data_IF_941442103561
#
_entry.id   IF_941442103561
#
_cell.length_a   1.000
_cell.length_b   1.000
_cell.length_c   1.000
_cell.angle_alpha   90.00
_cell.angle_beta   90.00
_cell.angle_gamma   90.00
#
_symmetry.space_group_name_H-M   'P 1'
#
loop_
_entity.id
_entity.type
_entity.pdbx_description
1 polymer ?
#
# COMPACT_ATOMS: atom_id res chain seq x y z
N UNK A 1 -30.27 1.09 36.30
CA UNK A 1 -28.84 0.80 37.47
C UNK A 1 -28.50 -0.13 36.43
N UNK A 2 -27.76 0.74 35.65
CA UNK A 2 -27.21 1.88 35.35
C UNK A 2 -25.80 1.27 36.34
N UNK A 3 -24.43 1.20 35.66
CA UNK A 3 -23.23 1.34 36.72
C UNK A 3 -22.33 2.00 35.08
N UNK A 4 -21.66 2.92 35.20
CA UNK A 4 -20.93 3.55 34.21
C UNK A 4 -19.48 3.30 34.40
N UNK A 5 -18.59 3.58 33.60
CA UNK A 5 -17.05 3.99 34.11
C UNK A 5 -15.63 3.32 33.72
N UNK A 6 -15.21 2.98 32.57
CA UNK A 6 -14.05 4.14 32.42
C UNK A 6 -12.75 3.56 32.96
N UNK A 7 -11.70 2.98 31.85
CA UNK A 7 -10.37 3.20 32.10
C UNK A 7 -9.46 2.15 32.05
N UNK A 8 -8.21 1.63 31.59
CA UNK A 8 -7.22 1.25 31.80
C UNK A 8 -6.14 1.06 30.90
N UNK A 9 -5.19 1.65 30.65
CA UNK A 9 -4.39 1.39 29.41
C UNK A 9 -2.85 1.41 29.50
N UNK A 10 -2.43 0.22 28.91
CA UNK A 10 -1.13 0.08 28.94
C UNK A 10 -0.56 -1.17 29.98
N UNK A 11 0.39 -1.99 29.75
CA UNK A 11 1.71 -2.51 30.29
C UNK A 11 2.51 -3.38 29.23
N UNK A 12 2.27 -4.07 28.57
CA UNK A 12 2.96 -4.27 27.67
C UNK A 12 3.27 -4.55 26.30
N UNK A 13 4.18 -3.12 25.62
CA UNK A 13 5.00 -2.55 24.96
C UNK A 13 6.63 -3.91 25.27
N UNK A 14 6.56 -4.90 24.83
CA UNK A 14 7.83 -5.15 24.82
C UNK A 14 9.13 -4.54 24.54
N UNK A 15 9.79 -3.48 25.80
CA UNK A 15 11.17 -2.47 25.83
C UNK A 15 12.13 -3.00 25.45
N UNK A 16 12.51 -4.36 25.14
CA UNK A 16 13.48 -5.15 24.55
C UNK A 16 13.56 -5.74 23.19
N UNK A 17 14.09 -4.82 22.00
CA UNK A 17 14.31 -5.25 20.57
C UNK A 17 14.91 -6.58 20.82
N UNK A 18 14.75 -7.95 20.93
CA UNK A 18 15.97 -8.89 20.71
C UNK A 18 16.70 -8.50 19.52
N UNK A 19 18.14 -8.25 20.09
CA UNK A 19 19.19 -7.80 18.63
C UNK A 19 19.66 -9.28 17.72
N UNK A 20 19.31 -9.00 16.36
CA UNK A 20 18.91 -10.27 15.52
C UNK A 20 17.86 -10.48 14.87
N UNK A 21 17.71 -9.41 14.52
CA UNK A 21 16.04 -9.77 13.30
C UNK A 21 17.11 -9.12 12.07
N UNK A 22 17.73 -10.28 11.19
CA UNK A 22 18.88 -10.17 10.42
C UNK A 22 17.83 -9.98 8.89
N UNK A 23 16.41 -9.69 9.12
CA UNK A 23 15.33 -8.58 7.68
C UNK A 23 14.32 -8.38 7.99
N UNK A 24 14.48 -6.77 8.32
CA UNK A 24 13.26 -6.08 8.80
C UNK A 24 12.49 -5.42 7.71
N UNK A 25 12.36 -6.20 6.63
CA UNK A 25 11.55 -5.73 5.62
C UNK A 25 10.24 -5.73 5.79
N UNK A 26 9.39 -4.69 6.09
CA UNK A 26 7.79 -4.81 6.20
C UNK A 26 7.27 -3.76 7.12
N UNK A 27 8.05 -3.27 7.71
CA UNK A 27 7.35 -2.14 8.77
C UNK A 27 6.74 -0.80 8.47
N UNK A 28 7.72 -0.12 7.43
CA UNK A 28 6.92 0.96 6.34
C UNK A 28 6.10 1.08 5.67
N UNK A 29 5.79 -0.61 5.44
CA UNK A 29 4.75 -0.75 4.53
C UNK A 29 3.41 -1.29 5.92
N UNK A 30 3.54 -1.76 6.85
CA UNK A 30 2.77 -1.91 7.96
C UNK A 30 2.06 -0.74 8.17
N UNK A 31 3.43 0.27 8.62
CA UNK A 31 2.81 1.84 9.39
C UNK A 31 1.71 2.50 8.34
N UNK A 32 2.50 2.42 6.62
CA UNK A 32 1.67 2.96 5.90
C UNK A 32 -0.10 2.31 5.66
N UNK A 33 -0.13 0.77 5.61
CA UNK A 33 -1.30 0.14 5.63
C UNK A 33 -2.32 0.82 7.05
N UNK A 34 -1.72 0.87 7.92
CA UNK A 34 -1.93 1.08 9.16
C UNK A 34 -2.81 2.65 8.86
N UNK A 35 -1.85 3.15 8.42
CA UNK A 35 -2.40 4.83 8.68
C UNK A 35 -3.98 4.79 6.87
N UNK A 36 -3.91 4.34 5.96
CA UNK A 36 -4.73 4.36 5.30
C UNK A 36 -6.05 3.33 5.60
N UNK A 37 -5.68 2.22 6.80
CA UNK A 37 -6.99 1.62 7.07
C UNK A 37 -7.70 2.68 8.20
N UNK A 38 -7.00 3.90 9.20
CA UNK A 38 -7.40 4.81 9.75
C UNK A 38 -8.24 5.79 9.12
N UNK A 39 -7.66 6.15 7.76
CA UNK A 39 -8.86 6.73 6.91
C UNK A 39 -10.00 5.93 6.21
N UNK A 40 -10.22 4.96 6.87
CA UNK A 40 -11.12 4.79 6.06
C UNK A 40 -11.12 3.95 4.79
N UNK A 41 -10.13 3.47 3.92
CA UNK A 41 -9.60 2.62 3.08
C UNK A 41 -9.16 1.12 3.32
N UNK A 42 -9.94 0.35 2.27
CA UNK A 42 -9.11 -0.79 2.45
C UNK A 42 -8.06 -1.44 1.66
N UNK A 43 -6.74 -1.73 2.22
CA UNK A 43 -5.49 -1.84 1.98
C UNK A 43 -4.89 -3.36 1.58
N UNK A 44 -4.26 -3.90 0.47
CA UNK A 44 -3.64 -5.11 0.01
C UNK A 44 -1.99 -4.63 0.35
N UNK A 45 -1.42 -5.20 1.07
CA UNK A 45 0.14 -4.81 1.41
C UNK A 45 0.81 -6.18 1.32
N UNK A 46 0.32 -7.52 1.41
CA UNK A 46 1.05 -8.47 1.17
C UNK A 46 1.99 -8.81 -0.31
N UNK A 47 2.91 -9.07 -0.33
CA UNK A 47 3.91 -8.83 -1.15
C UNK A 47 3.61 -9.01 -2.26
N UNK A 48 3.30 -9.03 -3.78
CA UNK A 48 3.13 -9.29 -5.05
C UNK A 48 3.79 -10.23 -5.32
N UNK A 49 3.54 -11.81 -5.06
CA UNK A 49 4.70 -12.64 -5.26
C UNK A 49 4.33 -13.46 -6.41
N UNK A 50 4.96 -14.30 -6.63
CA UNK A 50 5.05 -15.33 -7.79
C UNK A 50 4.11 -16.18 -7.85
N UNK A 51 2.89 -15.93 -6.78
CA UNK A 51 1.60 -16.95 -6.48
C UNK A 51 0.66 -16.26 -7.11
N UNK A 52 0.16 -16.42 -8.42
CA UNK A 52 -1.25 -15.48 -8.95
C UNK A 52 -2.13 -16.38 -8.30
N UNK A 53 -2.30 -16.21 -7.00
CA UNK A 53 -3.02 -17.15 -5.66
C UNK A 53 -2.98 -15.77 -4.21
N UNK A 54 -2.42 -15.21 -4.23
CA UNK A 54 -2.17 -14.13 -3.15
C UNK A 54 -3.54 -13.58 -2.93
N UNK A 55 -4.18 -13.70 -1.75
CA UNK A 55 -5.69 -12.80 -1.99
C UNK A 55 -5.31 -11.00 -2.18
N UNK A 56 -4.22 -10.65 -2.34
CA UNK A 56 -4.21 -9.31 -2.85
C UNK A 56 -3.79 -9.46 -4.42
N UNK A 57 -3.04 -10.22 -4.82
CA UNK A 57 -3.30 -10.67 -6.08
C UNK A 57 -4.66 -10.78 -6.62
N UNK A 58 -5.95 -11.41 -6.09
CA UNK A 58 -6.90 -11.92 -6.72
C UNK A 58 -7.59 -10.53 -6.41
N UNK A 59 -7.68 -9.81 -5.20
CA UNK A 59 -8.21 -8.42 -4.94
C UNK A 59 -7.92 -7.65 -6.52
N UNK A 60 -6.70 -7.34 -6.28
CA UNK A 60 -5.96 -6.28 -7.79
C UNK A 60 -7.22 -7.05 -8.84
N UNK A 61 -6.81 -8.26 -9.10
CA UNK A 61 -7.59 -9.20 -10.40
C UNK A 61 -9.05 -8.50 -10.45
N UNK A 62 -9.62 -8.38 -9.24
CA UNK A 62 -11.13 -8.33 -8.86
C UNK A 62 -11.51 -6.55 -9.16
N UNK A 63 -10.51 -5.23 -8.80
CA UNK A 63 -10.74 -4.26 -9.18
C UNK A 63 -9.67 -4.13 -10.44
N UNK A 64 -8.62 -4.47 -11.08
CA UNK A 64 -7.98 -3.79 -11.76
C UNK A 64 -8.44 -4.54 -13.38
N UNK A 65 -8.97 -5.74 -13.40
CA UNK A 65 -9.21 -7.38 -13.97
C UNK A 65 -7.85 -7.73 -14.51
N UNK A 66 -7.83 -8.94 -14.71
CA UNK A 66 -6.72 -9.62 -14.80
C UNK A 66 -5.35 -9.13 -15.76
N UNK A 67 -5.83 -8.52 -17.17
CA UNK A 67 -4.64 -7.96 -17.58
C UNK A 67 -4.07 -7.00 -17.15
N UNK A 68 -4.53 -5.93 -16.33
CA UNK A 68 -4.04 -5.32 -15.48
C UNK A 68 -3.30 -5.42 -14.46
N UNK A 69 -3.66 -6.20 -13.27
CA UNK A 69 -3.23 -6.78 -12.66
C UNK A 69 -1.83 -7.69 -13.05
N UNK A 70 -2.39 -8.89 -13.97
CA UNK A 70 -1.07 -8.96 -14.40
C UNK A 70 0.42 -8.51 -14.89
N UNK A 71 0.39 -7.14 -15.16
CA UNK A 71 0.77 -5.75 -16.02
C UNK A 71 1.93 -5.34 -14.16
N UNK A 72 0.78 -5.00 -13.02
CA UNK A 72 1.11 -3.93 -12.32
C UNK A 72 1.57 -5.09 -11.24
N UNK A 73 1.74 -5.65 -10.76
CA UNK A 73 1.47 -7.01 -10.14
C UNK A 73 2.98 -7.94 -10.56
N UNK A 74 3.45 -7.60 -11.66
CA UNK A 74 4.61 -8.89 -11.62
C UNK A 74 5.56 -8.25 -10.38
N UNK A 75 5.93 -10.01 -9.71
CA UNK A 75 7.14 -9.57 -8.82
C UNK A 75 8.61 -8.72 -9.29
N UNK A 76 8.83 -8.56 -10.80
CA UNK A 76 10.26 -7.58 -11.07
C UNK A 76 9.20 -7.12 -12.48
N UNK A 77 9.92 -5.27 -12.74
CA UNK A 77 10.43 -4.68 -11.57
C UNK A 77 9.55 -4.82 -10.07
N UNK A 78 9.88 -4.51 -9.25
CA UNK A 78 9.35 -4.16 -7.68
C UNK A 78 8.20 -3.45 -7.81
N UNK A 79 6.78 -3.95 -7.43
CA UNK A 79 5.17 -3.06 -7.48
C UNK A 79 5.42 -2.50 -6.28
N UNK A 80 4.32 -1.68 -6.33
CA UNK A 80 4.32 -0.24 -5.48
C UNK A 80 4.02 -1.20 -4.13
N UNK A 81 4.81 -0.46 -3.12
CA UNK A 81 4.25 -1.16 -1.94
C UNK A 81 3.04 -1.64 -1.22
N UNK A 82 2.08 -0.60 -1.63
CA UNK A 82 0.36 -0.89 -1.24
C UNK A 82 -0.86 -0.62 -2.30
N UNK A 83 -1.39 -1.45 -2.39
CA UNK A 83 -2.79 -0.92 -3.24
C UNK A 83 -3.87 -1.01 -2.12
N UNK A 84 -4.58 0.52 -2.42
CA UNK A 84 -5.20 1.17 -1.65
C UNK A 84 -6.62 1.09 -2.26
N UNK A 85 -7.43 0.69 -1.45
CA UNK A 85 -9.19 1.02 -2.52
C UNK A 85 -10.24 1.76 -1.33
N UNK A 86 -11.07 2.49 -1.77
CA UNK A 86 -11.96 3.59 -1.49
C UNK A 86 -13.57 2.76 -1.39
N UNK A 87 -14.06 3.12 -0.27
CA UNK A 87 -15.65 2.28 -0.66
C UNK A 87 -16.14 2.54 -1.93
N UNK A 88 -15.84 3.27 -2.78
CA UNK A 88 -16.53 3.36 -4.09
C UNK A 88 -16.26 2.60 -5.25
N UNK A 89 -14.65 1.80 -4.99
CA UNK A 89 -13.71 0.97 -5.56
C UNK A 89 -12.84 1.59 -6.59
N UNK A 90 -12.74 3.24 -6.02
CA UNK A 90 -11.61 3.89 -6.84
C UNK A 90 -10.48 3.60 -6.07
N UNK A 91 -9.66 3.35 -6.70
CA UNK A 91 -7.86 2.91 -6.51
C UNK A 91 -6.83 3.77 -6.44
N UNK A 92 -5.74 3.36 -5.97
CA UNK A 92 -4.57 4.07 -5.90
C UNK A 92 -3.63 3.43 -5.61
N UNK A 93 -2.18 3.27 -6.09
CA UNK A 93 -1.11 2.38 -5.16
C UNK A 93 -0.30 3.67 -4.65
N UNK A 94 0.69 3.16 -3.19
CA UNK A 94 1.24 4.17 -2.47
C UNK A 94 2.85 3.31 -2.39
N UNK A 95 3.91 3.82 -2.75
CA UNK A 95 5.14 3.78 -2.47
C UNK A 95 5.73 4.32 -1.14
N UNK A 96 6.04 3.29 0.11
CA UNK A 96 6.33 3.65 1.10
C UNK A 96 7.80 3.94 0.84
N UNK A 97 8.33 5.07 1.58
CA UNK A 97 9.92 5.35 1.85
C UNK A 97 9.90 5.90 3.73
N UNK A 98 11.22 5.07 4.16
CA UNK A 98 11.03 5.48 5.43
C UNK A 98 12.16 7.15 5.31
N UNK A 99 12.52 8.25 6.38
CA UNK A 99 12.86 9.14 5.95
C UNK A 99 14.25 9.06 5.04
N UNK A 100 14.86 8.29 5.08
CA UNK A 100 16.56 8.74 5.03
C UNK A 100 16.31 7.34 3.26
N UNK A 101 15.34 6.61 2.73
CA UNK A 101 14.77 6.12 1.88
C UNK A 101 14.28 6.73 0.67
N UNK A 102 14.98 6.37 -0.73
CA UNK A 102 14.71 7.38 -1.63
C UNK A 102 13.82 6.22 -3.28
N UNK A 103 13.17 6.71 -3.77
CA UNK A 103 12.83 5.95 -4.75
C UNK A 103 14.06 5.77 -5.70
N UNK A 104 14.71 4.61 -5.94
CA UNK A 104 15.50 3.90 -6.95
C UNK A 104 15.17 4.43 -8.49
N UNK A 105 15.60 3.94 -9.48
CA UNK A 105 15.43 4.44 -10.80
C UNK A 105 14.57 3.42 -11.26
N UNK A 106 15.22 2.14 -10.46
CA UNK A 106 14.44 1.02 -11.35
C UNK A 106 12.33 1.13 -10.39
N UNK A 107 12.62 1.55 -9.40
CA UNK A 107 11.48 2.06 -8.89
C UNK A 107 10.26 2.71 -9.74
N UNK A 108 11.09 4.46 -10.08
CA UNK A 108 10.73 5.32 -10.52
C UNK A 108 10.40 4.74 -12.22
N UNK A 109 10.96 4.14 -12.53
CA UNK A 109 10.47 3.59 -14.16
C UNK A 109 9.35 2.90 -14.41
N UNK A 110 9.27 1.96 -13.20
CA UNK A 110 8.52 0.78 -13.24
C UNK A 110 6.93 1.73 -12.50
N UNK A 111 7.02 2.45 -11.10
CA UNK A 111 5.79 3.70 -11.10
C UNK A 111 5.31 3.96 -12.51
N UNK A 112 6.04 4.81 -13.42
CA UNK A 112 5.99 5.45 -14.25
C UNK A 112 5.26 4.72 -15.89
N UNK A 113 5.66 3.39 -15.60
CA UNK A 113 5.01 2.42 -16.60
C UNK A 113 3.59 1.78 -16.06
N UNK A 114 3.29 2.00 -15.41
CA UNK A 114 1.98 1.56 -14.56
C UNK A 114 0.92 2.68 -14.94
N UNK A 115 1.61 4.35 -14.40
CA UNK A 115 0.65 5.66 -15.02
C UNK A 115 0.56 5.13 -16.06
N UNK A 116 1.17 5.08 -17.30
CA UNK A 116 1.12 5.51 -18.34
C UNK A 116 -0.06 4.12 -19.13
N UNK A 117 0.24 2.81 -18.16
CA UNK A 117 -0.34 1.45 -18.98
C UNK A 117 -2.36 2.42 -18.14
N UNK A 118 -2.14 2.78 -17.22
CA UNK A 118 -3.65 3.11 -16.08
C UNK A 118 -3.85 3.78 -16.98
N UNK A 119 -3.51 5.47 -17.43
CA UNK A 119 -4.11 6.53 -17.86
C UNK A 119 -4.67 6.27 -19.55
N UNK A 120 -3.96 5.16 -20.25
CA UNK A 120 -4.07 4.48 -21.23
C UNK A 120 -5.21 3.34 -21.24
N UNK A 121 -5.60 3.00 -20.29
CA UNK A 121 -6.19 1.63 -20.41
C UNK A 121 -7.18 1.57 -19.14
N UNK A 122 -7.47 2.82 -18.65
CA UNK A 122 -8.25 2.87 -17.12
C UNK A 122 -9.53 4.21 -17.47
N UNK A 123 -10.45 4.05 -16.74
CA UNK A 123 -11.28 4.96 -16.80
C UNK A 123 -10.86 5.84 -15.69
N UNK A 124 -10.61 7.48 -16.01
CA UNK A 124 -10.46 8.36 -14.72
C UNK A 124 -11.03 8.67 -13.35
N UNK A 125 -12.35 7.54 -13.70
CA UNK A 125 -13.45 8.00 -12.28
C UNK A 125 -13.11 6.93 -11.60
N UNK A 126 -12.49 5.69 -12.23
CA UNK A 126 -11.67 4.57 -11.06
C UNK A 126 -10.66 4.91 -10.45
N UNK A 127 -10.09 6.76 -10.21
CA UNK A 127 -8.68 7.23 -9.70
C UNK A 127 -9.47 7.80 -8.36
N UNK A 128 -8.54 7.46 -7.41
CA UNK A 128 -9.16 8.36 -6.48
C UNK A 128 -8.48 9.72 -6.01
N UNK A 129 -9.58 10.65 -5.99
CA UNK A 129 -10.09 11.86 -6.35
C UNK A 129 -8.94 12.77 -5.62
N UNK A 130 -8.31 12.42 -4.78
CA UNK A 130 -7.13 13.39 -4.61
C UNK A 130 -5.88 13.33 -4.84
N UNK A 131 -5.60 12.61 -5.86
CA UNK A 131 -4.54 12.27 -7.00
C UNK A 131 -4.28 13.40 -8.11
N UNK A 132 -3.69 13.74 -8.30
CA UNK A 132 -3.56 14.84 -9.26
C UNK A 132 -3.58 14.40 -10.50
N UNK A 133 -4.54 14.88 -11.38
CA UNK A 133 -4.71 14.10 -12.86
C UNK A 133 -3.61 13.69 -13.64
N UNK A 134 -3.91 12.40 -13.70
CA UNK A 134 -2.47 11.31 -14.68
C UNK A 134 -1.80 10.33 -13.37
N UNK A 135 -1.96 10.99 -12.27
CA UNK A 135 -1.11 10.18 -11.45
C UNK A 135 -2.26 9.17 -10.66
N UNK A 136 -1.25 7.87 -10.15
CA UNK A 136 -2.04 6.92 -9.68
C UNK A 136 -0.74 6.41 -8.57
N UNK A 137 0.06 6.34 -8.46
CA UNK A 137 1.05 6.39 -7.25
C UNK A 137 0.90 7.64 -6.43
N UNK A 138 0.74 7.24 -5.13
CA UNK A 138 1.17 8.07 -4.20
C UNK A 138 2.35 7.86 -3.04
N UNK A 139 3.38 8.71 -3.11
CA UNK A 139 4.65 9.05 -1.95
C UNK A 139 4.32 9.00 -0.88
N UNK A 140 4.19 7.95 0.00
CA UNK A 140 4.30 8.12 1.74
C UNK A 140 5.57 8.15 2.12
N UNK A 141 5.86 9.46 2.50
CA UNK A 141 7.42 9.64 3.31
C UNK A 141 6.80 9.20 4.67
N UNK A 142 7.36 8.30 5.49
CA UNK A 142 7.50 8.20 6.96
C UNK A 142 8.25 9.20 7.83
N UNK A 143 7.83 9.99 8.56
CA UNK A 143 8.37 10.84 9.05
C UNK A 143 8.22 9.89 10.69
N UNK A 144 9.72 10.13 11.83
CA UNK A 144 9.49 10.36 13.07
C UNK A 144 9.04 11.09 13.25
N UNK A 145 7.90 10.39 14.86
CA UNK A 145 7.09 11.58 15.44
C UNK A 145 8.15 12.46 16.37
#
# INVERSE_FOLDING_TARGET
MENDEWVGISNHIPSACPHKLRRIYGFGELFGAIHYVNLGYEVTWEYWGRNWESPSYLKAVQILGEKAAGVICQSQPQPPDLFVVDGKNRFFFVEVKLPTDRLNEKQMAFNQRIEQYLNKNMPQSRRAPHLPKGHWIELLKLSPA
#
